data_IF_542584989352
#
_entry.id   IF_542584989352
#
_cell.length_a   1.000
_cell.length_b   1.000
_cell.length_c   1.000
_cell.angle_alpha   90.00
_cell.angle_beta   90.00
_cell.angle_gamma   90.00
#
_symmetry.space_group_name_H-M   'P 1'
#
loop_
_entity.id
_entity.type
_entity.pdbx_description
1 polymer ?
#
# COMPACT_ATOMS: atom_id res chain seq x y z
N UNK A 1 -16.50 -7.72 -37.58
CA UNK A 1 -16.94 -6.90 -35.97
C UNK A 1 -15.63 -6.98 -34.68
N UNK A 2 -14.58 -6.61 -34.98
CA UNK A 2 -13.40 -6.97 -34.24
C UNK A 2 -13.09 -6.10 -33.96
N UNK A 3 -13.28 -4.60 -34.17
CA UNK A 3 -12.41 -3.18 -34.25
C UNK A 3 -13.37 -2.85 -32.66
N UNK A 4 -14.61 -2.83 -32.66
CA UNK A 4 -15.27 -2.56 -31.68
C UNK A 4 -14.70 -3.82 -30.10
N UNK A 5 -14.75 -4.98 -30.31
CA UNK A 5 -14.15 -5.55 -29.62
C UNK A 5 -12.87 -5.46 -28.73
N UNK A 6 -11.64 -5.00 -29.51
CA UNK A 6 -10.82 -4.25 -28.75
C UNK A 6 -10.54 -3.22 -27.96
N UNK A 7 -11.32 -2.26 -29.20
CA UNK A 7 -11.31 -0.84 -28.19
C UNK A 7 -12.13 -1.19 -26.65
N UNK A 8 -13.30 -1.90 -26.76
CA UNK A 8 -13.68 -2.32 -24.99
C UNK A 8 -12.78 -3.02 -24.58
N UNK A 9 -11.99 -4.11 -25.12
CA UNK A 9 -10.64 -4.60 -24.11
C UNK A 9 -9.91 -3.46 -23.60
N UNK A 10 -9.30 -2.53 -24.27
CA UNK A 10 -8.47 -1.76 -24.03
C UNK A 10 -8.73 -0.69 -22.99
N UNK A 11 -10.20 -0.26 -23.39
CA UNK A 11 -10.97 0.63 -22.49
C UNK A 11 -10.74 -0.55 -20.37
N UNK A 12 -11.38 -1.66 -21.04
CA UNK A 12 -11.30 -2.06 -19.91
C UNK A 12 -10.04 -2.16 -18.72
N UNK A 13 -8.89 -2.58 -19.69
CA UNK A 13 -7.69 -2.40 -19.18
C UNK A 13 -7.30 -1.30 -18.47
N UNK A 14 -7.59 -0.53 -19.38
CA UNK A 14 -6.89 1.19 -18.82
C UNK A 14 -8.24 1.16 -17.21
N UNK A 15 -9.16 1.39 -17.12
CA UNK A 15 -10.18 1.44 -16.38
C UNK A 15 -9.42 1.08 -14.71
N UNK A 16 -9.05 -0.59 -15.10
CA UNK A 16 -8.17 -1.31 -13.74
C UNK A 16 -7.24 -1.03 -13.63
N UNK A 17 -6.13 -0.15 -14.79
CA UNK A 17 -5.09 0.50 -13.90
C UNK A 17 -5.23 1.89 -13.49
N UNK A 18 -6.48 2.53 -13.63
CA UNK A 18 -6.66 3.74 -13.45
C UNK A 18 -6.97 3.33 -11.68
N UNK A 19 -7.79 2.50 -11.57
CA UNK A 19 -8.52 1.91 -10.17
C UNK A 19 -7.22 1.50 -9.57
N UNK A 20 -6.58 0.71 -10.00
CA UNK A 20 -4.84 0.14 -9.55
C UNK A 20 -3.75 1.49 -9.19
N UNK A 21 -4.11 2.27 -10.11
CA UNK A 21 -3.57 4.06 -9.87
C UNK A 21 -4.02 4.94 -8.52
N UNK A 22 -4.99 4.51 -8.38
CA UNK A 22 -5.75 5.20 -7.62
C UNK A 22 -5.39 4.73 -5.66
N UNK A 23 -5.89 3.82 -5.77
CA UNK A 23 -5.64 2.61 -4.81
C UNK A 23 -4.15 3.21 -3.78
N UNK A 24 -3.35 2.75 -5.18
CA UNK A 24 -1.93 3.39 -5.07
C UNK A 24 -1.52 5.12 -4.45
N UNK A 25 -2.17 5.69 -4.40
CA UNK A 25 -2.38 7.52 -4.63
C UNK A 25 -2.69 7.14 -3.60
N UNK A 26 -3.93 6.73 -2.73
CA UNK A 26 -4.50 6.68 -1.58
C UNK A 26 -3.83 5.85 -0.15
N UNK A 27 -2.93 4.71 -0.71
CA UNK A 27 -2.08 4.40 0.04
C UNK A 27 -0.87 5.06 0.82
N UNK A 28 -0.53 5.71 -0.32
CA UNK A 28 0.86 6.76 0.03
C UNK A 28 0.42 8.12 0.46
N UNK A 29 -0.90 8.67 0.09
CA UNK A 29 -0.91 9.86 0.83
C UNK A 29 -1.38 9.63 2.43
N UNK A 30 -2.02 8.07 2.92
CA UNK A 30 -2.45 7.87 4.14
C UNK A 30 -1.35 7.43 4.82
N UNK A 31 0.12 6.97 4.21
CA UNK A 31 1.41 6.73 4.98
C UNK A 31 2.13 8.30 5.10
N UNK A 32 1.97 8.94 4.17
CA UNK A 32 2.21 10.46 4.47
C UNK A 32 1.90 10.50 5.37
N UNK A 33 0.41 10.92 5.58
CA UNK A 33 -0.48 11.76 6.80
C UNK A 33 0.08 11.40 8.07
N UNK A 34 0.07 10.12 8.07
CA UNK A 34 -0.24 9.08 9.23
C UNK A 34 1.94 9.55 9.78
N UNK A 35 2.62 9.42 8.41
CA UNK A 35 4.41 10.13 9.61
C UNK A 35 3.66 11.62 9.89
N UNK A 36 3.28 12.11 9.10
CA UNK A 36 3.39 13.65 9.87
C UNK A 36 2.54 13.78 10.53
N UNK A 37 1.07 13.40 11.27
CA UNK A 37 0.37 13.17 11.98
C UNK A 37 0.91 12.54 13.54
N UNK A 38 1.71 11.31 13.30
CA UNK A 38 1.73 10.30 14.15
C UNK A 38 3.49 10.41 14.38
N UNK A 39 4.36 11.17 13.75
CA UNK A 39 5.72 10.99 13.65
C UNK A 39 6.49 10.72 15.17
N UNK A 40 6.22 11.94 16.60
CA UNK A 40 6.56 11.27 17.71
C UNK A 40 5.94 9.94 17.93
N UNK A 41 4.92 9.74 17.46
CA UNK A 41 4.74 7.78 18.16
C UNK A 41 5.30 6.78 17.60
N UNK A 42 5.31 7.46 15.64
CA UNK A 42 6.07 6.26 15.21
C UNK A 42 7.53 6.02 15.86
N UNK A 43 8.23 7.43 15.95
CA UNK A 43 9.75 7.65 16.58
C UNK A 43 10.06 6.81 17.82
N UNK A 44 8.82 6.58 18.86
CA UNK A 44 9.35 5.70 19.92
C UNK A 44 8.79 4.63 19.94
N UNK A 45 8.26 4.19 18.55
CA UNK A 45 8.10 2.75 18.40
C UNK A 45 8.99 1.57 17.83
N UNK A 46 9.61 0.30 17.91
CA UNK A 46 9.88 -0.22 17.65
C UNK A 46 9.56 -0.39 15.35
N UNK A 47 10.62 -0.86 14.74
CA UNK A 47 9.76 -0.90 13.49
C UNK A 47 8.88 -1.85 13.24
N UNK A 48 8.89 -2.97 13.76
CA UNK A 48 7.10 -3.83 14.24
C UNK A 48 6.00 -2.63 14.48
N UNK A 49 6.20 -2.45 16.09
CA UNK A 49 5.32 -1.60 16.97
C UNK A 49 4.44 -0.63 15.96
N UNK A 50 5.67 0.38 15.22
CA UNK A 50 5.33 1.25 14.48
C UNK A 50 4.43 0.55 12.43
N UNK A 51 4.80 -0.23 12.44
CA UNK A 51 3.86 -1.38 11.24
C UNK A 51 2.43 -1.30 11.51
N UNK A 52 2.22 -2.19 12.49
CA UNK A 52 1.38 -2.39 13.49
C UNK A 52 0.43 -1.53 13.95
N UNK A 53 1.00 -0.42 14.25
CA UNK A 53 0.09 1.10 14.57
C UNK A 53 -0.68 1.43 13.16
N UNK A 54 1.04 1.48 12.23
CA UNK A 54 0.19 1.85 10.56
C UNK A 54 -1.07 1.10 10.31
N UNK A 55 -1.13 -0.35 10.34
CA UNK A 55 -2.09 -1.00 10.12
C UNK A 55 -3.49 -0.88 10.84
N UNK A 56 -2.99 -0.91 12.04
CA UNK A 56 -4.77 -0.74 12.60
C UNK A 56 -4.92 0.29 12.36
N UNK A 57 -4.71 1.97 12.47
CA UNK A 57 -5.04 2.57 11.33
C UNK A 57 -5.33 2.96 10.12
N UNK A 58 -4.84 2.17 9.17
CA UNK A 58 -5.45 1.74 8.01
C UNK A 58 -6.94 1.14 8.08
N UNK A 59 -6.88 0.43 9.04
CA UNK A 59 -8.18 -0.53 9.11
C UNK A 59 -9.11 0.24 9.64
N UNK A 60 -9.16 1.00 10.51
CA UNK A 60 -10.16 1.87 10.95
C UNK A 60 -10.27 2.97 9.85
N UNK A 61 -9.63 3.66 9.00
CA UNK A 61 -9.67 4.84 8.04
C UNK A 61 -10.24 4.33 7.03
N UNK A 62 -10.27 2.81 6.67
CA UNK A 62 -10.75 2.52 5.41
C UNK A 62 -11.61 1.05 5.26
N UNK A 63 -12.27 0.84 6.51
CA UNK A 63 -12.66 -0.58 7.02
C UNK A 63 -14.24 -0.34 6.00
N UNK A 64 -14.97 0.78 6.35
CA UNK A 64 -16.33 0.96 5.79
C UNK A 64 -16.16 1.34 4.04
N UNK A 65 -15.29 1.98 3.31
CA UNK A 65 -14.90 2.30 2.05
C UNK A 65 -14.79 1.01 1.41
N UNK A 66 -15.84 0.66 0.93
CA UNK A 66 -15.85 -0.42 -0.49
C UNK A 66 -14.45 0.24 -1.58
N UNK A 67 -14.46 1.47 -2.01
CA UNK A 67 -13.53 2.11 -3.26
C UNK A 67 -11.96 1.86 -2.39
N UNK A 68 -12.08 1.71 -1.02
CA UNK A 68 -10.45 1.79 -0.16
C UNK A 68 -10.01 0.14 -0.12
N UNK A 69 -10.79 -0.54 -0.45
CA UNK A 69 -10.65 -2.17 -0.32
C UNK A 69 -9.18 -1.93 -0.76
N UNK A 70 -8.81 -1.74 -2.11
CA UNK A 70 -7.65 -2.04 -2.84
C UNK A 70 -6.29 -1.25 -1.77
N UNK A 71 -6.58 0.03 -1.79
CA UNK A 71 -5.52 0.69 -1.00
C UNK A 71 -5.12 -0.08 0.37
N UNK A 72 -6.22 -0.13 0.54
CA UNK A 72 -6.54 -1.36 2.25
C UNK A 72 -5.12 -2.53 1.95
N UNK A 73 -6.13 -3.18 1.01
CA UNK A 73 -5.16 -4.73 0.47
C UNK A 73 -3.30 -3.93 0.69
N UNK A 74 -2.86 -3.44 -0.36
CA UNK A 74 -1.50 -2.41 -0.98
C UNK A 74 -1.46 -2.42 0.74
N UNK A 75 -1.43 -1.94 1.87
CA UNK A 75 -1.26 -1.34 2.65
C UNK A 75 -1.04 -1.68 3.91
N UNK A 76 -1.64 -3.51 3.68
CA UNK A 76 -1.14 -4.69 4.42
C UNK A 76 -0.27 -5.10 3.98
N UNK A 77 0.18 -5.25 2.65
CA UNK A 77 1.05 -5.69 1.52
C UNK A 77 2.14 -4.96 2.64
N UNK A 78 2.36 -3.99 2.09
CA UNK A 78 3.29 -3.12 2.82
C UNK A 78 3.98 -3.04 3.74
N UNK A 79 3.09 -3.24 4.98
CA UNK A 79 3.14 -2.74 6.40
C UNK A 79 3.38 -4.68 6.82
N UNK A 80 3.13 -5.57 5.79
CA UNK A 80 3.60 -6.85 6.45
C UNK A 80 5.13 -7.17 6.92
N UNK A 81 5.33 -7.81 7.70
CA UNK A 81 6.22 -8.64 8.29
C UNK A 81 7.54 -8.88 7.20
N UNK A 82 8.19 -7.74 6.54
CA UNK A 82 9.49 -8.82 5.77
C UNK A 82 10.42 -9.08 6.75
N UNK A 83 10.31 -10.13 6.54
CA UNK A 83 11.60 -10.67 6.96
C UNK A 83 12.94 -10.33 6.29
N UNK A 84 13.62 -9.40 6.86
CA UNK A 84 14.95 -9.01 6.59
C UNK A 84 15.54 -10.17 5.91
N UNK A 85 16.01 -9.60 4.91
CA UNK A 85 16.93 -10.38 4.06
C UNK A 85 18.06 -10.20 4.50
N UNK A 86 18.39 -11.60 5.28
CA UNK A 86 20.01 -11.51 6.05
C UNK A 86 21.09 -11.52 5.08
N UNK A 87 21.71 -10.29 5.30
CA UNK A 87 22.77 -9.22 4.11
C UNK A 87 23.60 -10.78 4.49
N UNK A 88 24.59 -11.16 3.35
CA UNK A 88 24.73 -12.25 3.40
C UNK A 88 26.52 -11.56 3.06
N UNK A 89 27.14 -11.15 4.45
CA UNK A 89 28.41 -10.68 4.17
C UNK A 89 29.01 -11.03 3.29
N UNK A 90 29.91 -10.78 2.37
CA UNK A 90 30.75 -10.79 1.40
C UNK A 90 32.28 -11.44 1.86
N UNK A 91 33.01 -12.05 1.04
CA UNK A 91 33.87 -12.88 1.68
C UNK A 91 35.12 -11.42 1.51
N UNK A 92 35.54 -11.41 2.86
CA UNK A 92 36.88 -10.37 3.13
C UNK A 92 37.71 -10.91 1.91
N UNK A 93 38.54 -10.06 1.09
CA UNK A 93 39.81 -10.25 0.46
C UNK A 93 40.94 -10.81 1.55
#
# INVERSE_FOLDING_TARGET
MSADSNLNEALGVLDEKLQSLNAMMLANQFLVNSLRDHEAKLNALDAEGARGFLRKSARVKFADDEDSKDALAILEQVLAQRQSADIIQFPGR
#
